data_IF_359103404031
#
_entry.id   IF_359103404031
#
_cell.length_a   1.000
_cell.length_b   1.000
_cell.length_c   1.000
_cell.angle_alpha   90.00
_cell.angle_beta   90.00
_cell.angle_gamma   90.00
#
_symmetry.space_group_name_H-M   'P 1'
#
loop_
_entity.id
_entity.type
_entity.pdbx_description
1 polymer ?
#
# COMPACT_ATOMS: atom_id res chain seq x y z
N UNK A 1 4.37 4.79 -8.33
CA UNK A 1 3.89 5.04 -7.33
C UNK A 1 4.49 3.70 -6.16
N UNK A 2 4.08 2.62 -6.74
CA UNK A 2 4.19 1.33 -6.13
C UNK A 2 6.21 1.36 -5.39
N UNK A 3 6.76 1.42 -6.50
CA UNK A 3 8.67 1.64 -6.33
C UNK A 3 9.21 2.71 -5.43
N UNK A 4 8.18 4.11 -5.45
CA UNK A 4 8.19 4.78 -4.40
C UNK A 4 8.12 4.47 -3.07
N UNK A 5 6.87 3.73 -3.45
CA UNK A 5 6.53 3.00 -1.78
C UNK A 5 7.46 1.86 -1.16
N UNK A 6 8.15 1.43 -1.78
CA UNK A 6 8.99 0.18 -1.22
C UNK A 6 9.59 1.10 -0.50
N UNK A 7 10.50 1.94 -1.14
CA UNK A 7 11.67 2.32 -0.65
C UNK A 7 11.52 3.29 0.35
N UNK A 8 10.98 4.07 0.62
CA UNK A 8 10.02 4.87 1.80
C UNK A 8 9.78 4.05 2.80
N UNK A 9 8.84 3.31 2.66
CA UNK A 9 8.52 2.49 3.85
C UNK A 9 9.88 1.74 4.16
N UNK A 10 10.80 1.12 3.53
CA UNK A 10 12.21 0.33 3.69
C UNK A 10 13.02 1.67 4.62
N UNK A 11 12.64 2.97 4.08
CA UNK A 11 13.36 4.20 5.01
C UNK A 11 13.05 4.21 6.36
N UNK A 12 11.81 3.52 6.90
CA UNK A 12 11.05 3.67 8.04
C UNK A 12 11.43 2.56 8.63
N UNK A 13 12.23 1.82 8.09
CA UNK A 13 12.69 0.37 8.87
C UNK A 13 11.29 -0.86 8.97
N UNK A 14 10.44 -0.36 8.00
CA UNK A 14 9.64 -1.28 7.93
C UNK A 14 9.95 -2.80 6.70
N UNK A 15 8.90 -3.69 7.45
CA UNK A 15 9.14 -5.20 6.60
C UNK A 15 8.17 -4.72 4.90
N UNK A 16 8.38 -4.96 4.13
CA UNK A 16 7.75 -4.90 2.84
C UNK A 16 7.44 -5.97 2.30
N UNK A 17 5.88 -5.83 1.55
CA UNK A 17 5.96 -7.14 0.76
C UNK A 17 5.15 -6.52 -0.61
N UNK A 18 6.24 -6.09 -1.10
CA UNK A 18 5.70 -6.17 -3.06
C UNK A 18 4.86 -6.89 -3.89
N UNK A 19 3.65 -6.84 -4.30
CA UNK A 19 2.99 -7.58 -5.04
C UNK A 19 2.69 -6.74 -6.46
N UNK A 20 3.19 -7.56 -7.19
CA UNK A 20 2.82 -7.18 -9.14
C UNK A 20 2.97 -8.33 -9.56
N UNK A 21 3.09 -8.18 -11.15
CA UNK A 21 3.38 -9.38 -12.17
C UNK A 21 4.80 -9.96 -12.17
N UNK A 22 4.92 -11.41 -12.47
CA UNK A 22 6.48 -11.74 -12.47
C UNK A 22 7.29 -11.25 -12.76
N UNK A 23 7.23 -10.14 -13.56
CA UNK A 23 8.55 -9.60 -14.61
C UNK A 23 8.76 -8.68 -13.77
N UNK A 24 8.68 -7.90 -12.43
CA UNK A 24 9.10 -7.00 -11.19
C UNK A 24 8.99 -7.33 -10.68
N UNK A 25 9.02 -8.65 -10.25
CA UNK A 25 9.54 -9.10 -8.91
C UNK A 25 10.94 -8.83 -8.61
N UNK A 26 11.87 -9.52 -9.32
CA UNK A 26 13.30 -8.92 -9.09
C UNK A 26 13.32 -7.69 -8.70
N UNK A 27 13.00 -6.53 -9.27
CA UNK A 27 13.16 -5.21 -9.47
C UNK A 27 12.45 -4.48 -8.20
N UNK A 28 11.44 -5.42 -7.40
CA UNK A 28 10.75 -4.91 -6.06
C UNK A 28 11.84 -5.39 -4.78
N UNK A 29 12.68 -6.60 -5.48
CA UNK A 29 13.64 -6.95 -4.20
C UNK A 29 14.59 -6.19 -4.44
N UNK A 30 15.58 -5.65 -5.59
CA UNK A 30 16.13 -4.33 -5.73
C UNK A 30 16.39 -3.70 -5.36
N UNK A 31 15.04 -3.04 -4.97
CA UNK A 31 14.71 -1.73 -4.33
C UNK A 31 14.38 -1.78 -2.88
N UNK A 32 14.56 -3.16 -2.40
CA UNK A 32 14.26 -3.60 -0.77
C UNK A 32 13.34 -4.06 -0.19
N UNK A 33 11.64 -4.63 -0.96
CA UNK A 33 10.78 -5.35 -1.12
C UNK A 33 11.65 -6.53 -0.24
N UNK A 34 10.81 -7.05 0.80
CA UNK A 34 11.69 -8.34 1.52
C UNK A 34 10.92 -9.64 1.27
N UNK A 35 9.56 -9.34 0.84
CA UNK A 35 9.14 -10.29 0.38
C UNK A 35 8.38 -9.94 -1.09
N UNK A 36 8.23 -10.73 -1.99
CA UNK A 36 7.26 -10.22 -3.26
C UNK A 36 6.49 -11.16 -3.75
N UNK A 37 5.50 -11.09 -4.27
CA UNK A 37 4.51 -12.21 -4.56
C UNK A 37 3.77 -12.13 -6.23
N UNK A 38 3.93 -12.46 -6.64
CA UNK A 38 2.90 -12.99 -8.26
C UNK A 38 1.61 -12.71 -8.04
N UNK A 39 0.57 -11.72 -8.26
CA UNK A 39 -0.72 -11.71 -8.09
C UNK A 39 -1.58 -12.81 -9.08
N UNK A 40 -0.66 -13.38 -9.84
CA UNK A 40 -1.43 -14.39 -10.67
C UNK A 40 -1.31 -15.76 -10.42
N UNK A 41 -0.35 -15.93 -9.61
CA UNK A 41 0.02 -17.36 -8.74
C UNK A 41 -0.48 -17.18 -7.33
N UNK A 42 -0.31 -16.06 -6.96
CA UNK A 42 -1.09 -15.90 -5.45
C UNK A 42 -1.64 -14.41 -4.96
N UNK A 43 -2.61 -15.28 -4.20
CA UNK A 43 -3.79 -13.88 -4.12
C UNK A 43 -3.31 -13.94 -2.04
N UNK A 44 -2.69 -12.45 -2.02
CA UNK A 44 -1.80 -11.69 -0.74
C UNK A 44 -3.06 -11.67 0.37
N UNK A 45 -4.03 -11.96 -0.34
CA UNK A 45 -5.72 -11.85 1.05
C UNK A 45 -5.77 -12.74 1.33
N UNK A 46 -5.24 -14.10 1.19
CA UNK A 46 -5.70 -15.87 1.32
C UNK A 46 -4.68 -16.38 2.07
N UNK A 47 -3.18 -15.54 1.95
CA UNK A 47 -1.88 -16.22 2.42
C UNK A 47 -1.16 -16.75 4.17
N UNK A 48 -2.92 -15.94 4.64
CA UNK A 48 -3.00 -16.38 6.11
C UNK A 48 -2.36 -14.88 6.92
N UNK A 49 -1.41 -14.18 5.93
CA UNK A 49 -0.36 -12.88 6.82
C UNK A 49 -1.70 -12.17 7.00
N UNK A 50 -1.24 -11.18 7.82
CA UNK A 50 -1.21 -9.70 8.03
C UNK A 50 -0.54 -8.47 8.33
N UNK A 51 -1.08 -7.97 7.51
CA UNK A 51 -0.58 -6.50 7.27
C UNK A 51 -1.28 -5.20 7.97
N UNK A 52 0.22 -4.16 8.55
CA UNK A 52 -0.47 -2.96 9.37
C UNK A 52 -0.74 -2.07 8.67
N UNK A 53 -0.14 -2.13 7.46
CA UNK A 53 -0.61 -1.06 5.90
C UNK A 53 -0.79 -1.54 4.94
N UNK A 54 -1.58 -1.58 4.00
CA UNK A 54 -1.60 -2.02 2.57
C UNK A 54 -2.17 -0.71 1.78
N UNK A 55 -0.96 -0.41 1.11
CA UNK A 55 -1.07 0.48 -0.13
C UNK A 55 -1.65 -0.17 -1.32
N UNK A 56 -3.24 0.39 -1.89
CA UNK A 56 -3.41 -0.41 -2.82
C UNK A 56 -3.49 1.09 -4.21
N UNK A 57 -3.05 0.18 -5.60
CA UNK A 57 -3.00 1.01 -6.59
C UNK A 57 -3.50 0.93 -7.71
N UNK A 58 -4.35 -0.61 -7.60
CA UNK A 58 -5.34 -0.92 -8.74
C UNK A 58 -5.85 -1.68 -8.08
N UNK A 59 -6.33 -1.84 -6.44
CA UNK A 59 -7.90 -2.00 -5.96
C UNK A 59 -8.57 -3.21 -7.38
N UNK A 60 -8.14 -3.89 -6.89
CA UNK A 60 -8.71 -5.29 -7.61
C UNK A 60 -9.33 -6.03 -6.87
N UNK A 61 -8.98 -6.12 -5.61
CA UNK A 61 -9.32 -7.07 -4.54
C UNK A 61 -11.30 -5.91 -3.42
N UNK A 62 -11.91 -7.32 -3.31
CA UNK A 62 -13.07 -6.61 -2.77
C UNK A 62 -12.24 -6.47 -1.10
N UNK A 63 -13.62 -5.25 -0.41
CA UNK A 63 -13.08 -4.61 0.94
C UNK A 63 -13.03 -5.33 2.02
N UNK A 64 -13.90 -6.49 1.69
CA UNK A 64 -13.66 -7.96 2.74
C UNK A 64 -12.31 -8.33 2.40
N UNK A 65 -11.78 -8.79 1.45
CA UNK A 65 -10.83 -9.66 1.20
C UNK A 65 -9.89 -8.57 1.72
N UNK A 66 -9.29 -7.22 1.60
CA UNK A 66 -8.73 -6.49 2.41
C UNK A 66 -8.41 -6.38 3.79
N UNK A 67 -10.21 -6.10 4.27
CA UNK A 67 -9.98 -6.02 6.07
C UNK A 67 -9.37 -7.69 6.70
N UNK A 68 -9.70 -8.50 5.57
CA UNK A 68 -9.20 -9.99 6.01
C UNK A 68 -7.69 -10.22 6.43
N UNK A 69 -7.07 -9.20 5.39
CA UNK A 69 -5.30 -9.37 5.54
C UNK A 69 -4.73 -8.17 5.94
N UNK A 70 -5.80 -7.25 6.66
CA UNK A 70 -5.22 -6.12 8.16
C UNK A 70 -5.00 -6.67 9.07
N UNK A 71 -4.02 -6.31 9.44
CA UNK A 71 -4.14 -7.07 11.60
C UNK A 71 -4.88 -5.74 12.12
N UNK A 72 -5.47 -6.15 13.15
CA UNK A 72 -6.04 -5.05 14.21
C UNK A 72 -5.43 -3.92 14.04
N UNK A 73 -6.11 -2.77 14.09
CA UNK A 73 -5.69 -1.09 13.91
C UNK A 73 -5.03 -0.87 12.52
N UNK A 74 -5.15 -1.67 11.85
CA UNK A 74 -4.73 -1.57 10.26
C UNK A 74 -5.37 -0.86 9.55
N UNK A 75 -4.30 -0.22 8.67
CA UNK A 75 -4.63 0.79 7.39
C UNK A 75 -4.38 0.57 6.05
N UNK A 76 -6.01 -0.13 5.55
CA UNK A 76 -5.82 -0.03 4.07
C UNK A 76 -5.84 1.74 3.19
N UNK A 77 -5.33 2.15 2.12
CA UNK A 77 -5.22 3.03 1.46
C UNK A 77 -5.06 2.68 0.06
N UNK A 78 -6.39 2.99 -0.32
CA UNK A 78 -6.30 3.29 -2.01
C UNK A 78 -5.62 4.71 -2.66
N UNK A 79 -4.68 4.57 -3.54
CA UNK A 79 -4.14 5.69 -4.47
C UNK A 79 -4.41 5.77 -5.42
N UNK A 80 -4.88 4.40 -6.26
CA UNK A 80 -5.88 4.48 -7.58
C UNK A 80 -6.60 3.14 -7.77
N UNK A 81 -7.60 3.05 -8.74
CA UNK A 81 -8.61 1.91 -9.10
C UNK A 81 -9.78 2.49 -9.53
N UNK A 82 -10.15 1.41 -9.89
CA UNK A 82 -11.61 1.23 -10.93
C UNK A 82 -13.11 2.23 -9.70
N UNK A 83 -13.69 3.31 -10.43
CA UNK A 83 -14.87 3.96 -9.93
C UNK A 83 -15.50 2.72 -8.88
N UNK A 84 -15.83 1.44 -9.14
CA UNK A 84 -16.79 0.47 -8.25
C UNK A 84 -15.78 0.44 -7.11
N UNK A 85 -14.08 0.38 -7.07
CA UNK A 85 -13.76 0.04 -5.94
C UNK A 85 -13.44 1.48 -4.67
N UNK A 86 -13.47 2.54 -5.51
CA UNK A 86 -13.38 3.94 -4.84
C UNK A 86 -14.91 3.53 -4.17
N UNK A 87 -15.87 3.39 -5.03
CA UNK A 87 -17.36 3.38 -4.24
C UNK A 87 -17.78 2.78 -2.91
N UNK A 88 -17.20 1.25 -3.22
CA UNK A 88 -17.14 0.23 -2.04
C UNK A 88 -16.24 0.70 -0.93
N UNK A 89 -14.85 1.67 -1.04
CA UNK A 89 -14.43 2.24 -0.01
C UNK A 89 -14.80 3.46 0.65
N UNK A 90 -15.30 4.42 0.01
CA UNK A 90 -16.14 5.59 0.20
C UNK A 90 -17.65 5.38 1.41
N UNK A 91 -17.85 4.34 0.46
CA UNK A 91 -19.38 4.30 0.99
C UNK A 91 -19.79 2.82 1.84
N UNK A 92 -19.19 2.03 1.86
CA UNK A 92 -18.90 1.08 2.99
C UNK A 92 -17.76 0.88 3.76
N UNK A 93 -16.57 1.81 3.79
CA UNK A 93 -15.73 1.55 4.59
C UNK A 93 -15.92 2.30 5.74
N UNK A 94 -16.73 3.10 6.00
CA UNK A 94 -16.71 3.85 7.61
C UNK A 94 -17.92 2.94 8.21
N UNK A 95 -18.67 2.37 7.21
CA UNK A 95 -19.80 1.46 8.34
C UNK A 95 -18.91 0.08 8.76
N UNK A 96 -17.98 -0.28 7.66
CA UNK A 96 -17.37 -1.54 8.00
C UNK A 96 -16.36 -1.46 8.96
N UNK A 97 -15.45 -0.10 8.73
CA UNK A 97 -14.41 0.26 10.49
C UNK A 97 -15.36 0.53 11.23
N UNK A 98 -16.26 0.64 11.52
CA UNK A 98 -17.34 0.67 12.96
C UNK A 98 -17.67 -0.48 13.54
N UNK A 99 -17.42 -1.55 12.67
CA UNK A 99 -17.77 -3.09 13.33
C UNK A 99 -16.35 -4.00 13.80
N UNK A 100 -15.24 -2.90 14.02
CA UNK A 100 -14.29 -3.22 14.46
C UNK A 100 -12.68 -2.67 14.53
N UNK A 101 -12.02 -2.75 14.94
CA UNK A 101 -10.61 -1.44 14.95
C UNK A 101 -9.94 -1.43 13.69
N UNK A 102 -10.77 -1.44 12.57
CA UNK A 102 -9.52 -1.44 11.23
C UNK A 102 -10.24 -0.67 10.24
N UNK A 103 -9.12 0.43 10.02
CA UNK A 103 -9.03 1.78 8.92
C UNK A 103 -9.31 1.19 7.43
N UNK A 104 -10.26 1.28 6.95
CA UNK A 104 -10.50 1.18 5.69
C UNK A 104 -10.93 2.37 4.90
N UNK A 105 -9.86 3.11 4.27
CA UNK A 105 -10.13 4.58 3.82
C UNK A 105 -9.48 4.69 2.55
N UNK A 106 -10.58 5.27 2.15
CA UNK A 106 -10.20 6.29 0.58
C UNK A 106 -10.01 7.31 1.10
N UNK A 107 -8.32 7.86 0.45
CA UNK A 107 -8.40 9.06 0.40
C UNK A 107 -8.38 10.24 1.07
N UNK A 108 -9.08 10.08 2.50
CA UNK A 108 -9.48 10.93 3.69
C UNK A 108 -7.86 11.70 4.18
N UNK A 109 -6.74 11.49 4.24
CA UNK A 109 -5.93 11.36 4.38
C UNK A 109 -4.60 12.15 3.73
N UNK A 110 -5.20 12.11 1.89
CA UNK A 110 -4.60 12.73 1.42
C UNK A 110 -4.66 14.73 1.86
N UNK A 111 -3.67 14.78 2.76
CA UNK A 111 -3.29 15.92 2.84
C UNK A 111 -3.02 16.66 1.34
N UNK A 112 -3.32 18.42 1.17
CA UNK A 112 -2.92 18.89 0.03
C UNK A 112 -0.91 19.12 0.21
N UNK A 113 -0.65 18.59 -1.19
CA UNK A 113 1.13 18.39 -1.11
C UNK A 113 1.43 19.65 -0.45
N UNK A 114 2.28 19.40 0.56
CA UNK A 114 2.45 20.62 1.27
C UNK A 114 3.96 20.67 1.42
N UNK A 115 5.04 21.46 1.92
CA UNK A 115 6.28 21.81 1.77
C UNK A 115 6.92 21.00 2.76
N UNK A 116 6.81 20.53 3.76
CA UNK A 116 7.65 19.75 4.58
C UNK A 116 7.64 18.49 4.10
N UNK A 117 6.55 17.43 3.07
CA UNK A 117 6.32 16.80 2.78
C UNK A 117 7.51 16.62 1.30
N UNK A 118 7.46 17.61 0.66
CA UNK A 118 8.18 17.59 -0.74
C UNK A 118 10.01 18.30 0.07
N UNK A 119 10.12 18.67 1.08
CA UNK A 119 11.28 19.01 2.03
C UNK A 119 11.93 17.50 2.59
N UNK A 120 11.26 16.77 2.93
CA UNK A 120 11.31 15.46 3.38
C UNK A 120 11.36 14.72 2.13
N UNK A 121 10.75 14.62 0.84
CA UNK A 121 10.85 13.71 0.31
C UNK A 121 12.55 14.28 -0.88
N UNK A 122 13.13 15.46 -0.70
CA UNK A 122 14.21 15.75 -1.21
C UNK A 122 15.07 15.33 -0.20
N UNK A 123 15.27 15.36 0.65
CA UNK A 123 16.35 14.81 1.78
C UNK A 123 16.39 13.15 1.86
N UNK A 124 15.44 12.54 1.40
CA UNK A 124 15.68 11.04 1.15
C UNK A 124 16.16 10.63 -0.61
N UNK A 125 16.01 12.15 -1.37
CA UNK A 125 16.92 11.53 -2.63
C UNK A 125 18.02 12.07 -2.67
N UNK A 126 17.96 13.21 -1.77
CA UNK A 126 19.63 13.62 -1.60
C UNK A 126 20.49 12.62 -0.39
N UNK A 127 19.66 11.77 0.07
CA UNK A 127 20.49 10.61 0.97
C UNK A 127 20.59 9.41 0.05
N UNK A 128 20.39 9.59 -0.78
CA UNK A 128 19.90 8.29 -1.73
C UNK A 128 19.36 7.40 -0.83
N UNK A 129 17.85 7.37 -0.42
CA UNK A 129 17.44 6.22 0.25
C UNK A 129 16.29 6.11 -0.58
N UNK A 130 16.03 7.10 -1.54
CA UNK A 130 14.77 6.87 -2.54
C UNK A 130 15.50 7.41 -3.81
N UNK A 131 15.67 6.51 -4.96
CA UNK A 131 16.09 6.71 -6.23
C UNK A 131 14.98 6.54 -7.45
N UNK A 132 15.00 7.33 -8.19
CA UNK A 132 13.83 7.06 -9.34
C UNK A 132 13.98 5.97 -10.16
N UNK A 133 12.96 5.00 -10.27
CA UNK A 133 13.08 3.58 -11.13
C UNK A 133 12.70 4.14 -12.02
N UNK A 134 13.05 3.91 -13.61
CA UNK A 134 13.03 4.43 -14.63
C UNK A 134 12.53 3.28 -16.15
#
# INVERSE_FOLDING_TARGET
MGTFAIQIAKSFGAEVTGVDNAKKLDLMRSIGADHVLDFHETDFTKTGERYDMIIDTVARRSIFAAKRALSPDGLFVIVGGSRSAFFQFVFLGPLISRTGNKTLSFNWWSQPCNKEDMDFLTELFEAGKVVPVI
#
